data_IF_183073477007
#
_entry.id   IF_183073477007
#
_cell.length_a   1.000
_cell.length_b   1.000
_cell.length_c   1.000
_cell.angle_alpha   90.00
_cell.angle_beta   90.00
_cell.angle_gamma   90.00
#
_symmetry.space_group_name_H-M   'P 1'
#
loop_
_entity.id
_entity.type
_entity.pdbx_description
1 polymer ?
#
# COMPACT_ATOMS: atom_id res chain seq x y z
N UNK A 1 -50.65 20.87 22.66
CA UNK A 1 -49.26 21.54 22.07
C UNK A 1 -47.96 20.47 21.47
N UNK A 2 -47.67 20.07 20.31
CA UNK A 2 -47.00 18.83 20.48
C UNK A 2 -46.19 18.30 20.40
N UNK A 3 -45.72 17.31 21.32
CA UNK A 3 -44.50 16.20 21.57
C UNK A 3 -43.66 16.25 20.15
N UNK A 4 -42.23 16.54 20.41
CA UNK A 4 -40.90 16.65 19.18
C UNK A 4 -39.72 16.88 20.12
N UNK A 5 -39.24 15.49 20.06
CA UNK A 5 -37.96 15.57 20.48
C UNK A 5 -37.78 14.19 19.75
N UNK A 6 -37.21 14.61 18.40
CA UNK A 6 -36.54 13.47 17.92
C UNK A 6 -34.84 13.86 17.49
N UNK A 7 -34.36 12.28 18.56
CA UNK A 7 -33.34 12.06 18.15
C UNK A 7 -32.12 12.96 17.58
N UNK A 8 -30.98 13.21 18.14
CA UNK A 8 -30.19 13.82 17.29
C UNK A 8 -29.07 12.36 18.00
N UNK A 9 -29.48 10.99 17.10
CA UNK A 9 -28.31 10.16 16.91
C UNK A 9 -27.40 10.31 15.67
N UNK A 10 -26.80 11.44 15.89
CA UNK A 10 -25.64 11.91 15.12
C UNK A 10 -24.56 10.36 15.12
N UNK A 11 -24.54 9.01 14.78
CA UNK A 11 -23.45 8.18 14.76
C UNK A 11 -22.88 9.14 13.77
N UNK A 12 -21.71 9.16 14.42
CA UNK A 12 -20.68 9.68 13.64
C UNK A 12 -20.51 8.43 13.02
N UNK A 13 -21.11 7.77 12.15
CA UNK A 13 -20.42 6.58 11.40
C UNK A 13 -18.77 6.86 10.71
N UNK A 14 -17.90 7.00 11.46
CA UNK A 14 -16.48 6.39 11.06
C UNK A 14 -16.82 5.56 10.11
N UNK A 15 -16.78 5.89 8.42
CA UNK A 15 -16.21 4.97 7.50
C UNK A 15 -15.26 4.71 8.05
N UNK A 16 -14.64 3.42 8.32
CA UNK A 16 -13.41 2.72 8.99
C UNK A 16 -12.58 3.05 7.72
N UNK A 17 -11.74 3.82 7.75
CA UNK A 17 -10.76 4.38 6.89
C UNK A 17 -10.30 2.64 5.92
N UNK A 18 -10.61 2.65 4.84
CA UNK A 18 -10.06 1.07 4.17
C UNK A 18 -8.62 0.98 3.58
N UNK A 19 -7.89 1.71 4.47
CA UNK A 19 -6.71 0.69 4.53
C UNK A 19 -6.11 -0.05 5.73
N UNK A 20 -7.01 -0.81 5.59
CA UNK A 20 -6.03 -2.07 6.52
C UNK A 20 -4.59 -2.10 6.30
N UNK A 21 -3.79 -2.32 7.16
CA UNK A 21 -2.22 -3.00 7.36
C UNK A 21 -2.35 -3.52 5.73
N UNK A 22 -1.34 -3.56 4.72
CA UNK A 22 -1.07 -4.08 3.71
C UNK A 22 0.25 -4.48 3.74
N UNK A 23 0.16 -5.39 2.85
CA UNK A 23 1.57 -5.76 2.28
C UNK A 23 1.26 -6.12 0.67
N UNK A 24 2.12 -5.49 -0.32
CA UNK A 24 1.68 -5.87 -1.81
C UNK A 24 2.83 -5.86 -2.46
N UNK A 25 3.20 -7.03 -3.27
CA UNK A 25 3.79 -6.72 -4.31
C UNK A 25 3.31 -5.92 -5.17
N UNK A 26 4.72 -4.83 -6.27
CA UNK A 26 4.41 -3.68 -7.22
C UNK A 26 4.94 -4.08 -8.31
N UNK A 27 4.94 -3.74 -9.36
CA UNK A 27 5.97 -3.35 -10.57
C UNK A 27 5.17 -2.10 -11.19
N UNK A 28 6.03 -1.01 -11.35
CA UNK A 28 5.97 0.27 -11.79
C UNK A 28 7.16 0.43 -12.93
N UNK A 29 6.19 1.56 -13.98
CA UNK A 29 7.06 1.94 -15.09
C UNK A 29 7.12 3.72 -14.44
N UNK A 30 8.60 3.96 -14.19
CA UNK A 30 8.44 5.66 -13.71
C UNK A 30 9.11 6.34 -14.79
N UNK A 31 8.66 7.31 -15.10
CA UNK A 31 8.78 8.38 -16.31
C UNK A 31 8.81 9.53 -15.61
N UNK A 32 10.14 10.12 -15.84
CA UNK A 32 10.87 11.81 -15.08
C UNK A 32 11.18 12.34 -17.01
N UNK A 33 10.14 13.35 -16.97
CA UNK A 33 10.01 14.04 -18.23
C UNK A 33 11.01 14.94 -17.90
N UNK A 34 11.83 15.58 -19.35
CA UNK A 34 13.06 16.24 -19.49
C UNK A 34 12.61 17.90 -19.74
N UNK A 35 12.83 18.36 -18.41
CA UNK A 35 12.99 19.69 -18.12
C UNK A 35 13.32 20.40 -19.36
N UNK A 36 12.53 21.05 -20.37
CA UNK A 36 12.17 21.84 -21.86
C UNK A 36 11.84 21.17 -22.73
N UNK A 37 10.92 19.89 -22.80
CA UNK A 37 10.54 19.41 -24.26
C UNK A 37 9.31 18.64 -23.66
N UNK A 38 8.72 18.77 -24.32
CA UNK A 38 7.68 17.92 -24.40
C UNK A 38 7.08 16.55 -24.84
N UNK A 39 8.60 16.13 -26.02
CA UNK A 39 8.21 14.81 -26.47
C UNK A 39 8.85 13.75 -25.65
N UNK A 40 7.94 12.95 -25.65
CA UNK A 40 7.85 11.56 -25.48
C UNK A 40 9.52 10.94 -25.15
N UNK A 41 10.03 10.98 -26.11
CA UNK A 41 11.24 10.77 -26.49
C UNK A 41 12.71 11.18 -25.57
N UNK A 42 12.50 12.20 -25.28
CA UNK A 42 13.28 12.79 -24.29
C UNK A 42 13.50 12.26 -22.81
N UNK A 43 12.32 12.29 -22.34
CA UNK A 43 12.06 11.44 -20.82
C UNK A 43 13.00 10.05 -20.92
N UNK A 44 13.26 10.45 -19.70
CA UNK A 44 13.61 8.59 -19.15
C UNK A 44 12.75 7.85 -18.25
N UNK A 45 13.08 6.38 -18.49
CA UNK A 45 12.18 5.45 -18.16
C UNK A 45 12.90 4.57 -17.61
N UNK A 46 12.39 3.96 -16.22
CA UNK A 46 12.84 3.26 -15.13
C UNK A 46 12.09 2.29 -14.88
N UNK A 47 11.65 1.16 -14.54
CA UNK A 47 11.05 0.45 -13.61
C UNK A 47 11.26 -0.68 -12.72
N UNK A 48 9.91 -0.56 -11.80
CA UNK A 48 10.78 -1.17 -10.96
C UNK A 48 9.79 -2.41 -10.18
N UNK A 49 10.39 -3.61 -9.51
CA UNK A 49 9.63 -4.40 -8.53
C UNK A 49 9.97 -4.39 -7.70
N UNK A 50 9.00 -4.37 -6.81
CA UNK A 50 8.75 -4.38 -5.27
C UNK A 50 8.33 -4.63 -4.34
N UNK A 51 8.10 -4.61 -2.82
CA UNK A 51 7.60 -5.47 -1.85
C UNK A 51 7.22 -3.62 -1.21
N UNK A 52 5.51 -3.83 -0.87
CA UNK A 52 5.37 -2.87 -0.15
C UNK A 52 3.88 -2.74 0.86
N UNK A 53 4.90 -2.40 2.16
CA UNK A 53 3.96 -2.48 3.04
C UNK A 53 3.21 -0.91 3.87
N UNK A 54 1.83 -1.03 3.30
CA UNK A 54 1.46 0.28 3.57
C UNK A 54 0.60 0.19 4.91
N UNK A 55 0.29 1.34 5.46
CA UNK A 55 -0.68 1.82 6.34
C UNK A 55 -1.78 3.15 5.90
N UNK A 56 -2.34 3.53 6.78
CA UNK A 56 -2.98 4.42 6.80
C UNK A 56 -2.31 5.85 6.97
N UNK A 57 -1.16 5.62 7.42
CA UNK A 57 -0.24 6.89 7.65
C UNK A 57 1.21 7.07 6.82
N UNK A 58 1.23 5.99 6.52
CA UNK A 58 2.52 5.66 5.35
C UNK A 58 3.13 4.20 5.34
N UNK A 59 3.90 4.33 4.39
CA UNK A 59 4.46 2.85 3.65
C UNK A 59 5.69 2.48 3.73
N UNK A 60 6.60 1.57 3.46
CA UNK A 60 7.76 1.03 3.96
C UNK A 60 7.81 0.41 2.76
N UNK A 61 9.01 0.29 1.94
CA UNK A 61 8.97 -1.02 0.72
C UNK A 61 10.46 -1.12 0.55
N UNK A 62 10.91 -1.66 -0.14
CA UNK A 62 11.68 -2.33 -0.84
C UNK A 62 11.80 -2.98 -2.38
N UNK A 63 12.87 -2.58 -3.05
CA UNK A 63 12.91 -3.03 -4.22
C UNK A 63 14.16 -3.35 -5.27
N UNK A 64 13.79 -3.20 -6.15
CA UNK A 64 15.13 -3.06 -7.25
C UNK A 64 14.58 -2.61 -8.58
N UNK A 65 15.54 -1.28 -9.55
CA UNK A 65 14.94 -1.07 -10.36
C UNK A 65 15.72 -2.07 -11.70
N UNK A 66 14.84 -2.18 -12.50
CA UNK A 66 15.15 -3.01 -13.78
C UNK A 66 15.15 -1.79 -15.11
N UNK A 67 15.52 -2.19 -16.09
CA UNK A 67 15.24 -1.81 -16.94
C UNK A 67 13.71 -1.85 -18.04
N UNK A 68 13.58 -0.62 -18.65
CA UNK A 68 12.24 -0.69 -18.61
C UNK A 68 12.04 -1.03 -20.39
N UNK A 69 12.16 -2.84 -20.32
CA UNK A 69 12.17 -3.46 -21.62
C UNK A 69 11.52 -4.38 -21.34
N UNK A 70 10.59 -5.17 -22.47
CA UNK A 70 9.91 -6.44 -22.34
C UNK A 70 11.11 -7.17 -22.37
N UNK A 71 10.54 -8.32 -21.39
CA UNK A 71 11.56 -9.60 -21.08
C UNK A 71 12.86 -9.41 -20.23
N UNK A 72 13.24 -8.17 -19.59
CA UNK A 72 13.85 -7.89 -18.80
C UNK A 72 13.75 -9.29 -17.45
N UNK A 73 15.16 -9.29 -16.78
CA UNK A 73 15.47 -10.57 -16.07
C UNK A 73 14.63 -9.83 -14.80
N UNK A 74 13.92 -10.54 -14.17
CA UNK A 74 13.54 -10.49 -12.74
C UNK A 74 13.68 -11.27 -11.91
N UNK A 75 14.42 -12.60 -12.50
CA UNK A 75 14.51 -13.44 -11.49
C UNK A 75 15.82 -13.42 -9.85
N UNK A 76 16.23 -12.16 -9.82
CA UNK A 76 16.64 -11.51 -8.33
C UNK A 76 15.61 -11.03 -7.62
N UNK A 77 14.57 -10.66 -8.43
CA UNK A 77 13.53 -9.83 -7.33
C UNK A 77 12.75 -10.91 -6.66
N UNK A 78 12.86 -11.27 -5.43
CA UNK A 78 12.60 -12.27 -4.60
C UNK A 78 12.21 -11.84 -3.03
N UNK A 79 11.12 -12.44 -2.61
CA UNK A 79 10.67 -11.47 -1.47
C UNK A 79 11.61 -12.08 -0.47
N UNK A 80 12.44 -12.97 -0.61
CA UNK A 80 13.66 -13.67 0.23
C UNK A 80 14.74 -12.92 0.02
N UNK A 81 15.01 -11.83 -0.46
CA UNK A 81 16.41 -11.60 -1.10
C UNK A 81 17.32 -11.08 0.28
N UNK A 82 18.77 -11.13 -0.52
CA UNK A 82 19.59 -11.22 0.48
C UNK A 82 19.85 -9.39 0.31
N UNK A 83 20.23 -8.80 1.19
CA UNK A 83 20.61 -7.19 1.95
C UNK A 83 21.07 -6.66 0.31
N UNK A 84 22.00 -7.54 0.16
CA UNK A 84 23.19 -6.83 -0.83
C UNK A 84 22.69 -7.27 -2.63
N UNK A 85 21.65 -7.93 -2.68
CA UNK A 85 20.70 -7.92 -3.98
C UNK A 85 19.56 -7.17 -3.83
N UNK A 86 19.16 -6.21 -3.04
CA UNK A 86 17.91 -5.03 -3.28
C UNK A 86 18.95 -3.92 -3.53
N UNK A 87 18.03 -3.33 -4.21
CA UNK A 87 18.71 -2.15 -5.18
C UNK A 87 18.65 -0.98 -3.69
N UNK A 88 17.48 -0.62 -3.67
CA UNK A 88 17.03 0.67 -2.83
C UNK A 88 15.42 0.05 -1.55
N UNK A 89 15.64 0.79 -0.82
CA UNK A 89 14.94 0.78 0.16
C UNK A 89 14.05 2.18 0.38
N UNK A 90 12.71 2.50 0.60
CA UNK A 90 11.75 3.74 0.69
C UNK A 90 10.46 3.71 1.83
N UNK A 91 10.86 4.91 2.50
CA UNK A 91 9.69 5.11 3.42
C UNK A 91 9.10 6.21 4.00
N UNK A 92 8.11 6.59 4.28
CA UNK A 92 7.45 7.84 4.26
C UNK A 92 8.01 8.53 5.51
N UNK A 93 7.93 9.80 5.83
CA UNK A 93 8.17 10.89 7.01
C UNK A 93 7.05 11.43 7.17
N UNK A 94 6.10 11.82 6.88
CA UNK A 94 5.12 12.54 6.95
C UNK A 94 3.97 12.23 5.92
N UNK A 95 2.60 12.39 6.43
CA UNK A 95 1.68 12.48 5.22
C UNK A 95 0.32 11.38 5.55
N UNK A 96 -0.28 10.73 4.61
CA UNK A 96 -1.19 9.83 5.00
C UNK A 96 -2.21 9.31 3.95
N UNK A 97 -2.65 8.64 4.11
CA UNK A 97 -4.01 7.71 2.76
C UNK A 97 -5.32 8.06 2.88
N UNK A 98 -6.19 8.82 2.25
CA UNK A 98 -7.42 8.99 2.54
C UNK A 98 -7.74 7.68 1.24
N UNK A 99 -9.59 7.83 1.28
CA UNK A 99 -10.03 5.77 0.63
C UNK A 99 -9.03 5.93 -0.81
N UNK A 100 -8.77 7.01 -1.54
CA UNK A 100 -7.95 6.67 -2.98
C UNK A 100 -6.51 7.37 -3.13
N UNK A 101 -6.52 8.38 -2.56
CA UNK A 101 -5.17 9.58 -2.32
C UNK A 101 -4.38 8.93 -1.09
N UNK A 102 -3.12 9.26 -1.85
CA UNK A 102 -2.57 9.10 -0.69
C UNK A 102 -0.81 10.67 -0.71
N UNK A 103 -1.17 11.39 0.19
CA UNK A 103 -0.34 12.18 0.04
C UNK A 103 0.96 12.26 0.73
N UNK A 104 1.95 12.37 0.37
CA UNK A 104 3.12 11.78 1.58
C UNK A 104 4.49 12.14 1.32
N UNK A 105 5.19 12.24 1.85
CA UNK A 105 6.60 12.83 1.61
C UNK A 105 7.17 11.18 2.01
N UNK A 106 8.15 11.05 1.00
CA UNK A 106 9.14 9.62 1.34
C UNK A 106 10.28 9.98 0.36
N UNK A 107 11.12 9.40 1.86
CA UNK A 107 12.90 9.20 1.99
C UNK A 107 13.14 7.80 0.57
N UNK A 108 14.07 7.71 -0.03
CA UNK A 108 14.16 6.41 -0.62
C UNK A 108 15.92 6.73 -0.64
N UNK A 109 16.60 5.52 0.21
CA UNK A 109 18.14 5.13 0.02
C UNK A 109 18.19 4.17 -0.85
N UNK A 110 19.41 3.81 -1.52
CA UNK A 110 20.09 2.74 -2.11
C UNK A 110 20.86 2.24 -0.98
N UNK A 111 20.66 0.69 -1.44
CA UNK A 111 21.20 -0.28 -0.12
C UNK A 111 22.60 0.33 -0.12
N UNK A 112 23.49 0.41 -1.80
CA UNK A 112 24.92 0.38 -1.98
C UNK A 112 25.33 1.88 -1.24
N UNK A 113 24.71 2.74 -1.24
CA UNK A 113 24.87 4.16 -0.88
C UNK A 113 23.66 4.88 0.06
N UNK A 114 23.53 4.72 1.35
CA UNK A 114 22.70 5.33 2.82
C UNK A 114 22.89 6.17 3.00
N UNK A 115 24.21 7.14 2.80
CA UNK A 115 24.52 8.55 3.91
C UNK A 115 23.99 9.65 3.11
N UNK A 116 23.21 9.59 1.78
CA UNK A 116 22.29 10.13 1.26
C UNK A 116 21.23 9.28 0.73
N UNK A 117 19.54 10.47 0.80
CA UNK A 117 19.02 10.09 0.10
C UNK A 117 19.03 10.35 -1.28
N UNK A 118 18.68 8.76 -2.34
CA UNK A 118 18.34 9.36 -3.86
C UNK A 118 17.16 10.08 -3.89
N UNK A 119 16.11 9.83 -3.32
CA UNK A 119 14.70 10.20 -3.63
C UNK A 119 14.83 11.38 -2.14
N UNK A 120 14.00 12.51 -1.94
CA UNK A 120 13.36 13.26 -0.87
C UNK A 120 12.78 14.06 -0.83
N UNK A 121 11.35 13.54 -1.22
CA UNK A 121 10.36 14.76 -2.22
C UNK A 121 8.84 14.18 -1.58
N UNK A 122 7.84 15.34 -1.72
CA UNK A 122 6.49 15.09 -1.56
C UNK A 122 5.88 14.28 -2.85
N UNK A 123 5.14 13.72 -2.89
CA UNK A 123 4.34 12.65 -4.02
C UNK A 123 2.77 12.46 -3.27
N UNK A 124 1.85 12.39 -4.60
CA UNK A 124 0.55 11.66 -4.52
C UNK A 124 0.52 10.13 -5.33
N UNK A 125 0.17 9.65 -5.14
CA UNK A 125 -0.32 8.21 -5.24
C UNK A 125 -1.74 8.32 -5.31
N UNK A 126 -2.60 7.49 -6.66
CA UNK A 126 -3.92 7.57 -6.61
C UNK A 126 -4.33 6.15 -7.12
N UNK A 127 -5.08 5.11 -6.08
CA UNK A 127 -5.40 3.59 -6.63
C UNK A 127 -6.69 3.88 -7.58
N UNK A 128 -6.47 3.42 -8.95
CA UNK A 128 -7.27 3.40 -9.86
C UNK A 128 -7.96 2.29 -10.29
N UNK A 129 -9.06 2.33 -10.60
CA UNK A 129 -9.95 0.88 -11.17
C UNK A 129 -10.57 1.34 -12.77
N UNK A 130 -9.64 0.54 -13.47
CA UNK A 130 -9.89 1.11 -15.04
C UNK A 130 -10.32 -0.43 -15.64
N UNK A 131 -10.73 -1.06 -15.02
CA UNK A 131 -11.14 -2.18 -15.36
C UNK A 131 -12.48 -2.61 -14.79
N UNK A 132 -13.50 -1.93 -13.49
CA UNK A 132 -14.78 -2.25 -12.74
C UNK A 132 -14.44 -3.66 -12.27
N UNK A 133 -13.15 -3.58 -11.74
CA UNK A 133 -13.12 -4.76 -10.43
C UNK A 133 -11.92 -5.96 -11.17
N UNK A 134 -11.66 -6.14 -12.16
CA UNK A 134 -11.31 -7.05 -12.81
C UNK A 134 -9.42 -6.55 -12.53
N UNK A 135 -8.95 -7.78 -11.56
CA UNK A 135 -7.65 -7.52 -11.41
C UNK A 135 -6.55 -6.96 -12.16
N UNK A 136 -6.25 -7.19 -13.48
CA UNK A 136 -5.50 -6.39 -14.36
C UNK A 136 -5.60 -4.99 -14.36
N UNK A 137 -7.05 -4.62 -14.29
CA UNK A 137 -7.33 -2.77 -13.85
C UNK A 137 -7.15 -2.54 -12.76
N UNK A 138 -6.86 -2.67 -11.77
CA UNK A 138 -6.15 -2.43 -10.37
C UNK A 138 -4.59 -1.75 -10.42
N UNK A 139 -4.93 -0.48 -10.82
CA UNK A 139 -3.67 0.49 -10.93
C UNK A 139 -3.15 1.22 -9.57
N UNK A 140 -1.71 1.56 -9.70
CA UNK A 140 -1.61 2.88 -8.96
C UNK A 140 -1.15 3.97 -9.92
N UNK A 141 -1.74 5.26 -9.89
CA UNK A 141 -1.16 6.24 -10.22
C UNK A 141 -0.12 7.33 -9.23
N UNK A 142 1.26 7.17 -9.00
CA UNK A 142 1.67 8.21 -8.45
C UNK A 142 2.80 9.29 -9.02
N UNK A 143 3.06 10.66 -8.31
CA UNK A 143 3.46 11.85 -9.21
C UNK A 143 4.20 12.64 -8.22
N UNK A 144 5.17 12.89 -8.42
CA UNK A 144 6.03 13.87 -7.71
C UNK A 144 5.56 15.56 -7.47
N UNK A 145 5.30 16.23 -6.62
CA UNK A 145 4.55 16.87 -6.32
C UNK A 145 5.54 18.33 -6.35
N UNK A 146 5.43 18.43 -7.55
CA UNK A 146 7.01 19.87 -8.18
C UNK A 146 6.79 19.65 -9.71
N UNK A 147 7.39 21.03 -10.32
CA UNK A 147 7.11 20.82 -11.63
C UNK A 147 8.00 20.09 -12.68
N UNK A 148 7.52 19.67 -13.48
CA UNK A 148 8.52 18.46 -13.95
C UNK A 148 8.90 17.16 -13.08
N UNK A 149 8.38 16.75 -12.43
CA UNK A 149 8.75 15.59 -11.16
C UNK A 149 8.00 14.44 -12.40
N UNK A 150 8.82 13.39 -11.67
CA UNK A 150 8.36 12.38 -12.51
C UNK A 150 6.83 11.18 -11.79
N UNK A 151 6.64 10.45 -12.95
CA UNK A 151 5.52 9.80 -12.09
C UNK A 151 5.45 8.63 -12.98
N UNK A 152 4.42 7.75 -11.83
CA UNK A 152 4.74 6.02 -12.16
C UNK A 152 3.11 5.57 -12.15
N UNK A 153 2.96 4.63 -13.02
CA UNK A 153 2.12 3.75 -13.40
C UNK A 153 2.69 2.55 -12.48
N UNK A 154 1.74 1.96 -11.99
CA UNK A 154 2.21 0.64 -11.24
C UNK A 154 0.61 -0.48 -11.26
N UNK A 155 1.06 -1.74 -11.24
CA UNK A 155 0.52 -2.55 -10.52
C UNK A 155 0.55 -2.90 -9.35
N UNK A 156 -0.76 -3.37 -8.59
CA UNK A 156 -0.42 -4.00 -6.89
C UNK A 156 -1.46 -5.07 -6.83
N UNK A 157 -0.33 -5.90 -6.57
CA UNK A 157 -0.77 -7.96 -5.87
C UNK A 157 -0.89 -7.73 -4.48
N UNK A 158 -2.07 -7.94 -4.15
CA UNK A 158 -2.21 -7.81 -2.51
C UNK A 158 -1.59 -9.23 -1.78
N UNK A 159 -0.90 -9.33 -1.01
CA UNK A 159 -0.05 -10.41 -0.42
C UNK A 159 -1.05 -10.68 1.21
N UNK A 160 -1.49 -10.10 1.80
CA UNK A 160 -1.81 -10.02 3.24
C UNK A 160 -3.49 -10.13 2.99
N UNK A 161 -4.03 -10.44 3.95
CA UNK A 161 -5.31 -10.62 4.84
C UNK A 161 -6.11 -11.75 4.53
N UNK A 162 -5.71 -12.83 4.83
CA UNK A 162 -6.53 -14.08 4.87
C UNK A 162 -5.99 -14.79 3.79
N UNK A 163 -5.47 -14.70 3.03
CA UNK A 163 -5.12 -15.63 1.73
C UNK A 163 -5.46 -16.92 2.03
N UNK A 164 -5.59 -17.77 0.84
CA UNK A 164 -5.75 -19.62 1.08
C UNK A 164 -4.92 -19.86 0.13
N UNK A 165 -4.51 -19.18 -0.96
CA UNK A 165 -3.00 -19.38 -1.67
C UNK A 165 -1.76 -19.66 -0.67
N UNK A 166 -1.33 -20.81 -0.55
CA UNK A 166 -0.09 -20.95 0.18
C UNK A 166 1.14 -20.22 -0.77
N UNK A 167 1.05 -20.04 -2.00
CA UNK A 167 2.34 -19.39 -2.61
C UNK A 167 2.08 -17.70 -2.25
N UNK A 168 1.10 -17.47 -2.27
CA UNK A 168 1.30 -15.68 -2.00
C UNK A 168 1.29 -15.54 -0.44
N UNK A 169 0.85 -16.50 0.52
CA UNK A 169 1.11 -16.48 1.83
C UNK A 169 2.36 -16.68 2.35
N UNK A 170 2.86 -17.34 1.93
CA UNK A 170 4.62 -17.72 2.01
C UNK A 170 5.28 -16.31 1.08
N UNK A 171 4.83 -15.95 0.49
CA UNK A 171 5.86 -14.62 -0.52
C UNK A 171 5.32 -13.19 0.61
N UNK A 172 4.27 -13.53 1.38
CA UNK A 172 3.76 -12.38 2.07
C UNK A 172 4.71 -12.35 3.43
N UNK A 173 4.96 -13.55 3.75
CA UNK A 173 6.10 -13.75 4.91
C UNK A 173 7.40 -13.79 4.50
N UNK A 174 7.62 -13.94 3.20
CA UNK A 174 8.91 -13.83 3.02
C UNK A 174 9.65 -12.29 2.92
N UNK A 175 8.74 -11.17 2.44
CA UNK A 175 8.58 -10.41 1.86
C UNK A 175 8.70 -9.15 3.35
N UNK A 176 7.73 -9.17 4.30
CA UNK A 176 7.25 -9.00 5.39
C UNK A 176 9.05 -9.38 6.39
N UNK A 177 9.36 -10.45 6.32
CA UNK A 177 10.90 -10.77 7.21
C UNK A 177 12.17 -9.93 6.48
N UNK A 178 11.83 -9.67 5.43
CA UNK A 178 13.00 -8.90 4.59
C UNK A 178 12.88 -6.97 4.60
N UNK A 179 11.38 -6.66 4.84
CA UNK A 179 11.61 -5.52 5.01
C UNK A 179 11.73 -5.05 6.64
N UNK A 180 11.35 -6.57 7.64
CA UNK A 180 12.11 -6.17 9.14
C UNK A 180 13.49 -6.39 9.11
N UNK A 181 14.23 -7.17 8.17
CA UNK A 181 15.97 -7.02 8.30
C UNK A 181 16.22 -5.68 7.59
N UNK A 182 15.33 -5.11 6.93
CA UNK A 182 15.68 -3.65 6.43
C UNK A 182 15.60 -2.47 7.54
N UNK A 183 14.34 -2.73 8.12
CA UNK A 183 14.68 -2.06 9.44
C UNK A 183 15.46 -2.21 10.33
N UNK A 184 16.09 -3.28 11.00
CA UNK A 184 16.60 -3.57 11.93
C UNK A 184 17.58 -3.17 11.39
N UNK A 185 18.27 -3.08 10.52
CA UNK A 185 19.64 -2.84 9.59
C UNK A 185 20.09 -1.39 9.64
N UNK A 186 18.90 -0.66 9.26
CA UNK A 186 19.23 0.51 8.76
C UNK A 186 18.24 1.67 9.56
N UNK A 187 17.93 1.15 10.60
CA UNK A 187 17.09 1.98 11.98
C UNK A 187 16.01 2.87 10.87
N UNK A 188 15.28 2.74 10.15
CA UNK A 188 14.25 3.40 8.95
C UNK A 188 13.27 4.42 10.54
N UNK A 189 13.18 5.20 10.24
CA UNK A 189 12.46 6.25 10.85
C UNK A 189 11.08 6.24 10.68
N UNK A 190 9.69 5.22 10.74
CA UNK A 190 8.93 4.80 10.34
C UNK A 190 8.22 5.95 11.32
N UNK A 191 6.74 6.27 11.17
CA UNK A 191 6.06 6.64 11.88
C UNK A 191 4.84 5.71 12.24
N UNK A 192 4.61 4.40 11.93
CA UNK A 192 4.60 3.26 12.68
C UNK A 192 4.71 1.87 12.49
N UNK A 193 4.06 1.46 13.16
CA UNK A 193 4.62 -0.16 14.36
C UNK A 193 4.95 -1.06 12.56
N UNK A 194 5.57 -1.44 12.40
CA UNK A 194 5.93 -2.61 11.21
C UNK A 194 5.04 -4.11 12.07
N UNK A 195 3.83 -4.68 11.51
CA UNK A 195 3.31 -5.75 12.19
C UNK A 195 3.26 -6.46 11.26
N UNK A 196 3.14 -7.78 11.75
CA UNK A 196 2.81 -8.79 10.63
C UNK A 196 1.88 -8.88 9.86
N UNK A 197 1.46 -8.33 8.78
CA UNK A 197 0.34 -8.52 7.58
C UNK A 197 -0.10 -9.92 7.33
N UNK A 198 0.72 -10.71 7.81
CA UNK A 198 1.00 -12.15 6.46
C UNK A 198 0.24 -13.33 7.70
N UNK A 199 -0.04 -13.06 8.60
CA UNK A 199 -0.65 -13.96 9.46
C UNK A 199 -2.12 -13.88 9.14
N UNK A 200 -3.01 -15.36 8.98
CA UNK A 200 -4.65 -15.38 9.38
C UNK A 200 -5.18 -14.93 10.66
N UNK A 201 -4.85 -13.30 10.73
CA UNK A 201 -5.27 -12.75 11.33
C UNK A 201 -7.23 -12.11 11.21
N UNK A 202 -8.08 -12.93 11.73
CA UNK A 202 -9.48 -13.09 12.15
C UNK A 202 -9.88 -11.33 11.26
N UNK A 203 -10.15 -11.97 10.48
CA UNK A 203 -11.63 -11.04 9.73
C UNK A 203 -12.94 -11.61 10.05
N UNK A 204 -13.11 -11.96 11.26
CA UNK A 204 -13.80 -12.82 12.18
C UNK A 204 -14.48 -12.02 13.39
N UNK A 205 -13.98 -10.79 13.47
CA UNK A 205 -14.04 -10.04 14.66
C UNK A 205 -15.18 -8.98 14.71
N UNK A 206 -15.91 -8.18 13.47
CA UNK A 206 -16.69 -7.10 13.01
C UNK A 206 -17.80 -7.86 12.31
N UNK A 207 -18.18 -9.21 12.12
CA UNK A 207 -19.07 -9.46 11.42
C UNK A 207 -20.00 -10.35 12.36
N UNK A 208 -19.38 -11.30 13.31
CA UNK A 208 -19.74 -11.73 14.02
C UNK A 208 -20.77 -11.37 15.39
N UNK A 209 -20.04 -10.19 16.10
CA UNK A 209 -20.80 -9.13 16.76
C UNK A 209 -21.95 -8.72 16.50
N UNK A 210 -22.65 -8.10 15.51
CA UNK A 210 -23.69 -7.54 14.75
C UNK A 210 -25.04 -8.99 14.44
N UNK A 211 -24.57 -10.01 14.02
CA UNK A 211 -25.57 -11.01 14.22
C UNK A 211 -26.01 -11.48 15.53
N UNK A 212 -25.24 -11.65 16.42
CA UNK A 212 -26.20 -12.50 17.45
C UNK A 212 -26.48 -11.19 18.49
N UNK A 213 -25.96 -10.19 18.20
CA UNK A 213 -27.17 -9.19 18.74
C UNK A 213 -28.15 -8.88 18.23
N UNK A 214 -28.99 -9.11 17.20
CA UNK A 214 -30.04 -9.26 16.01
C UNK A 214 -30.74 -10.30 16.16
N UNK A 215 -29.96 -11.89 16.57
CA UNK A 215 -30.75 -12.72 17.19
C UNK A 215 -31.65 -12.73 18.64
N UNK A 216 -31.28 -12.08 19.17
CA UNK A 216 -31.51 -11.99 20.60
C UNK A 216 -32.75 -11.17 20.41
N UNK A 217 -32.79 -9.60 20.40
CA UNK A 217 -34.04 -9.17 19.62
C UNK A 217 -35.35 -9.34 18.65
N UNK A 218 -34.97 -10.60 18.10
CA UNK A 218 -36.21 -11.30 17.27
C UNK A 218 -36.92 -12.77 17.61
N UNK A 219 -36.08 -13.10 18.58
CA UNK A 219 -37.04 -14.08 19.69
C UNK A 219 -37.84 -13.66 19.97
N UNK A 220 -38.15 -12.44 20.78
CA UNK A 220 -38.94 -12.17 21.73
C UNK A 220 -40.37 -10.74 21.17
N UNK A 221 -40.93 -11.29 20.10
CA UNK A 221 -42.01 -10.55 19.55
C UNK A 221 -42.59 -11.21 18.80
N UNK A 222 -43.11 -12.82 19.28
CA UNK A 222 -44.04 -13.82 19.12
C UNK A 222 -44.73 -14.53 19.92
N UNK A 223 -45.40 -13.65 20.92
CA UNK A 223 -46.72 -14.01 21.89
C UNK A 223 -47.15 -13.46 22.31
N UNK A 224 -48.03 -12.73 21.80
CA UNK A 224 -49.30 -12.09 22.35
C UNK A 224 -50.23 -11.62 21.14
N UNK A 225 -51.15 -12.61 20.64
CA UNK A 225 -52.85 -12.64 20.35
C UNK A 225 -53.03 -14.23 20.92
#
# INVERSE_FOLDING_TARGET
MAYLQYLLLLLTSRVPSVWAQVLFHGTSVIISPFNGSDHPRDSSFHTANFYCYATPTGYFSFGWWLPAKPGTDTSRCSPDAGLDSIDWFEYTTSGGCGATTCKVHAVNYMLNNTRSPLIDVDYFAVSLDIANGEPHGQLALSYFDQPGGAYAVGSREILSGGISDHRQAKECELAFKTLSKIYAEYEAPLTFDLKDPCKKGLLHGLTASFSDHMKQSFLGWRKTR
#
